data_IF_783306430038
#
_entry.id   IF_783306430038
#
_cell.length_a   1.000
_cell.length_b   1.000
_cell.length_c   1.000
_cell.angle_alpha   90.00
_cell.angle_beta   90.00
_cell.angle_gamma   90.00
#
_symmetry.space_group_name_H-M   'P 1'
#
loop_
_entity.id
_entity.type
_entity.pdbx_description
1 polymer ?
#
# COMPACT_ATOMS: atom_id res chain seq x y z
N UNK A 1 -20.01 -29.54 -76.88
CA UNK A 1 -20.66 -28.41 -76.29
C UNK A 1 -21.69 -28.41 -75.35
N UNK A 2 -21.74 -28.53 -74.26
CA UNK A 2 -22.96 -28.45 -73.39
C UNK A 2 -22.88 -27.19 -72.86
N UNK A 3 -24.41 -27.11 -73.24
CA UNK A 3 -25.22 -26.20 -73.03
C UNK A 3 -26.07 -26.10 -71.32
N UNK A 4 -25.38 -25.66 -70.48
CA UNK A 4 -26.13 -25.69 -69.12
C UNK A 4 -27.51 -24.64 -68.84
N UNK A 5 -28.41 -25.42 -69.13
CA UNK A 5 -29.68 -24.64 -68.78
C UNK A 5 -29.39 -24.23 -67.26
N UNK A 6 -28.96 -22.99 -66.77
CA UNK A 6 -29.14 -21.81 -65.83
C UNK A 6 -31.34 -21.87 -65.87
N UNK A 7 -31.40 -22.87 -64.74
CA UNK A 7 -32.73 -22.67 -64.45
C UNK A 7 -33.25 -21.36 -63.42
N UNK A 8 -33.57 -20.43 -63.76
CA UNK A 8 -34.25 -19.46 -62.79
C UNK A 8 -35.05 -19.88 -62.05
N UNK A 9 -34.42 -20.68 -60.89
CA UNK A 9 -34.96 -21.16 -59.63
C UNK A 9 -35.23 -19.66 -58.66
N UNK A 10 -36.02 -18.73 -59.12
CA UNK A 10 -35.93 -17.52 -58.17
C UNK A 10 -36.39 -18.02 -57.12
N UNK A 11 -36.05 -17.29 -55.82
CA UNK A 11 -36.20 -17.94 -54.55
C UNK A 11 -37.87 -17.02 -54.08
N UNK A 12 -38.43 -18.16 -53.49
CA UNK A 12 -39.79 -17.96 -53.52
C UNK A 12 -40.28 -16.82 -52.23
N UNK A 13 -41.19 -15.45 -52.42
CA UNK A 13 -41.60 -15.00 -51.46
C UNK A 13 -41.71 -15.98 -49.80
N UNK A 14 -42.45 -17.16 -50.06
CA UNK A 14 -42.14 -18.06 -48.76
C UNK A 14 -40.62 -17.80 -47.77
N UNK A 15 -39.91 -18.18 -48.92
CA UNK A 15 -38.57 -18.83 -48.39
C UNK A 15 -37.48 -17.62 -48.13
N UNK A 16 -37.86 -16.59 -48.56
CA UNK A 16 -37.67 -15.24 -47.99
C UNK A 16 -37.93 -14.63 -47.03
N UNK A 17 -39.07 -15.16 -46.33
CA UNK A 17 -39.38 -14.88 -45.20
C UNK A 17 -39.23 -15.82 -43.89
N UNK A 18 -38.98 -17.08 -44.46
CA UNK A 18 -38.02 -17.80 -43.54
C UNK A 18 -37.14 -17.81 -43.05
N UNK A 19 -36.16 -17.44 -43.97
CA UNK A 19 -34.85 -16.64 -44.31
C UNK A 19 -34.49 -15.48 -43.47
N UNK A 20 -35.50 -14.55 -43.34
CA UNK A 20 -34.84 -13.00 -42.60
C UNK A 20 -35.79 -13.71 -41.29
N UNK A 21 -36.54 -14.24 -40.90
CA UNK A 21 -37.18 -14.68 -39.63
C UNK A 21 -36.21 -15.81 -38.68
N UNK A 22 -35.24 -16.37 -39.64
CA UNK A 22 -33.78 -17.17 -38.79
C UNK A 22 -32.73 -16.42 -38.59
N UNK A 23 -32.72 -15.23 -39.50
CA UNK A 23 -31.64 -13.78 -39.73
C UNK A 23 -31.77 -13.11 -38.20
N UNK A 24 -33.20 -12.83 -37.97
CA UNK A 24 -33.49 -11.64 -37.05
C UNK A 24 -33.42 -13.00 -35.52
N UNK A 25 -33.90 -14.35 -35.60
CA UNK A 25 -33.41 -14.83 -34.46
C UNK A 25 -31.98 -15.26 -34.29
N UNK A 26 -31.44 -15.25 -35.34
CA UNK A 26 -30.01 -15.26 -35.07
C UNK A 26 -29.37 -14.34 -34.19
N UNK A 27 -29.75 -12.92 -35.04
CA UNK A 27 -28.98 -11.79 -34.72
C UNK A 27 -29.50 -11.47 -33.18
N UNK A 28 -31.20 -11.33 -32.74
CA UNK A 28 -31.18 -11.89 -31.74
C UNK A 28 -30.46 -12.64 -30.63
N UNK A 29 -30.52 -14.01 -30.80
CA UNK A 29 -29.41 -15.00 -30.24
C UNK A 29 -28.17 -14.35 -29.90
N UNK A 30 -27.45 -13.76 -30.63
CA UNK A 30 -25.90 -13.19 -30.93
C UNK A 30 -26.22 -11.91 -29.75
N UNK A 31 -26.84 -11.10 -29.75
CA UNK A 31 -27.19 -10.17 -29.14
C UNK A 31 -27.17 -10.78 -27.74
N UNK A 32 -28.04 -11.30 -27.10
CA UNK A 32 -28.15 -12.33 -25.98
C UNK A 32 -26.91 -12.96 -25.49
N UNK A 33 -26.30 -13.66 -26.23
CA UNK A 33 -25.01 -14.10 -25.82
C UNK A 33 -24.10 -12.52 -25.45
N UNK A 34 -23.67 -11.58 -26.48
CA UNK A 34 -22.75 -10.85 -26.13
C UNK A 34 -23.26 -9.95 -24.47
N UNK A 35 -24.69 -9.70 -24.46
CA UNK A 35 -25.04 -9.08 -23.01
C UNK A 35 -24.62 -9.72 -21.85
N UNK A 36 -24.67 -11.37 -21.77
CA UNK A 36 -24.38 -11.98 -20.77
C UNK A 36 -22.78 -12.00 -20.70
N UNK A 37 -21.99 -11.98 -22.06
CA UNK A 37 -20.98 -12.30 -21.78
C UNK A 37 -20.12 -10.72 -21.76
N UNK A 38 -20.74 -9.41 -21.37
CA UNK A 38 -20.70 -8.43 -21.06
C UNK A 38 -20.55 -8.19 -19.61
N UNK A 39 -22.11 -8.67 -18.95
CA UNK A 39 -21.86 -8.93 -17.93
C UNK A 39 -21.46 -10.06 -17.16
N UNK A 40 -20.90 -11.22 -17.48
CA UNK A 40 -19.90 -12.08 -16.99
C UNK A 40 -18.52 -11.23 -17.08
N UNK A 41 -17.98 -10.77 -17.87
CA UNK A 41 -16.75 -9.87 -18.21
C UNK A 41 -16.64 -9.15 -16.71
N UNK A 42 -17.90 -8.10 -16.63
CA UNK A 42 -17.88 -7.05 -15.70
C UNK A 42 -17.66 -7.51 -14.48
N UNK A 43 -18.13 -8.81 -14.53
CA UNK A 43 -18.02 -9.40 -12.84
C UNK A 43 -16.81 -10.00 -12.14
N UNK A 44 -15.95 -10.82 -13.31
CA UNK A 44 -14.78 -11.22 -13.72
C UNK A 44 -13.88 -10.04 -12.98
N UNK A 45 -13.58 -9.16 -13.69
CA UNK A 45 -12.91 -7.64 -13.60
C UNK A 45 -13.17 -7.49 -12.07
N UNK A 46 -14.44 -7.32 -11.78
CA UNK A 46 -15.04 -6.64 -10.48
C UNK A 46 -14.08 -7.71 -9.48
N UNK A 47 -14.72 -8.70 -9.69
CA UNK A 47 -13.81 -9.89 -8.59
C UNK A 47 -12.35 -9.86 -8.52
N UNK A 48 -11.28 -9.61 -9.77
CA UNK A 48 -10.10 -9.68 -9.53
C UNK A 48 -9.76 -7.94 -8.96
N UNK A 49 -10.51 -7.32 -8.99
CA UNK A 49 -10.00 -5.84 -8.42
C UNK A 49 -9.93 -5.92 -6.62
N UNK A 50 -11.02 -6.50 -6.58
CA UNK A 50 -11.52 -6.89 -4.58
C UNK A 50 -10.11 -7.96 -4.37
N UNK A 51 -9.72 -8.75 -5.46
CA UNK A 51 -8.80 -9.55 -4.96
C UNK A 51 -7.16 -9.44 -4.71
N UNK A 52 -6.64 -8.12 -5.95
CA UNK A 52 -5.83 -7.31 -5.90
C UNK A 52 -5.54 -6.14 -4.98
N UNK A 53 -6.66 -5.38 -4.24
CA UNK A 53 -6.70 -4.99 -3.37
C UNK A 53 -6.54 -5.57 -1.94
N UNK A 54 -7.17 -6.83 -1.75
CA UNK A 54 -6.88 -7.62 -0.59
C UNK A 54 -5.43 -7.90 -0.55
N UNK A 55 -5.11 -8.54 -1.82
CA UNK A 55 -3.61 -8.72 -1.73
C UNK A 55 -2.68 -7.98 -1.40
N UNK A 56 -2.66 -6.73 -1.87
CA UNK A 56 -2.27 -5.16 -1.60
C UNK A 56 -2.07 -5.29 0.00
N UNK A 57 -3.48 -4.50 0.22
CA UNK A 57 -3.40 -4.68 1.47
C UNK A 57 -2.99 -5.80 2.51
N UNK A 58 -2.59 -6.73 2.72
CA UNK A 58 -2.41 -7.69 2.91
C UNK A 58 -0.74 -7.84 2.52
N UNK A 59 -0.10 -7.93 1.91
CA UNK A 59 0.84 -7.42 1.47
C UNK A 59 1.94 -6.65 1.95
N UNK A 60 1.20 -5.21 1.99
CA UNK A 60 1.58 -3.75 2.59
C UNK A 60 1.60 -4.22 4.18
N UNK A 61 0.34 -5.03 5.01
CA UNK A 61 0.23 -5.11 6.24
C UNK A 61 1.47 -6.06 6.70
N UNK A 62 1.69 -6.93 6.02
CA UNK A 62 3.25 -8.20 6.20
C UNK A 62 3.88 -7.54 5.62
N UNK A 63 4.51 -6.98 5.22
CA UNK A 63 5.69 -6.11 4.37
C UNK A 63 5.90 -5.29 6.26
N UNK A 64 5.13 -4.66 6.26
CA UNK A 64 5.17 -2.87 7.39
C UNK A 64 5.18 -3.73 8.99
N UNK A 65 4.34 -4.95 9.16
CA UNK A 65 4.18 -5.37 10.45
C UNK A 65 5.27 -6.44 11.08
N UNK A 66 5.44 -7.29 9.50
CA UNK A 66 6.22 -8.28 9.74
C UNK A 66 7.78 -8.19 10.60
N UNK A 67 8.03 -7.14 9.86
CA UNK A 67 9.52 -6.29 10.08
C UNK A 67 9.42 -5.99 11.16
N UNK A 68 8.26 -5.32 11.58
CA UNK A 68 8.50 -4.49 12.85
C UNK A 68 8.52 -5.52 14.22
N UNK A 69 8.20 -4.31 15.12
CA UNK A 69 8.21 -5.25 17.07
C UNK A 69 7.02 -4.35 17.01
N UNK A 70 5.78 -5.44 17.88
CA UNK A 70 4.97 -4.70 18.04
C UNK A 70 4.94 -3.72 19.49
N UNK A 71 4.06 -2.18 19.65
CA UNK A 71 4.33 -1.45 20.34
C UNK A 71 5.95 -0.15 20.52
N UNK A 72 6.38 -0.63 19.53
CA UNK A 72 7.96 0.18 19.48
C UNK A 72 7.24 0.32 17.66
N UNK A 73 7.75 -0.43 17.15
CA UNK A 73 7.48 -0.16 15.27
C UNK A 73 6.42 0.37 15.05
N UNK A 74 5.26 -0.57 15.57
CA UNK A 74 4.13 -0.20 15.44
C UNK A 74 3.16 -0.28 16.26
N UNK A 75 1.43 0.62 16.16
CA UNK A 75 0.43 0.10 17.77
C UNK A 75 -0.61 0.73 16.87
N UNK A 76 -1.58 -0.27 17.33
CA UNK A 76 -3.08 0.16 17.25
C UNK A 76 -3.13 1.55 18.20
N UNK A 77 -3.83 3.02 17.82
CA UNK A 77 -4.31 3.93 17.96
C UNK A 77 -5.99 4.57 17.39
N UNK A 78 -6.87 3.68 18.56
CA UNK A 78 -8.18 4.00 17.79
C UNK A 78 -8.56 3.06 16.68
N UNK A 79 -8.84 3.16 15.29
CA UNK A 79 -8.90 2.36 13.90
C UNK A 79 -7.61 2.69 13.32
N UNK A 80 -6.48 3.70 13.59
CA UNK A 80 -5.79 3.52 12.84
C UNK A 80 -4.67 2.68 13.45
N UNK A 81 -3.74 1.89 12.60
CA UNK A 81 -2.17 1.59 12.82
C UNK A 81 -0.91 2.68 12.56
N UNK A 82 -0.50 3.00 13.64
CA UNK A 82 0.38 4.08 13.48
C UNK A 82 1.90 3.24 13.49
N UNK A 83 2.75 3.43 12.33
CA UNK A 83 4.11 2.64 11.91
C UNK A 83 4.89 3.30 11.93
N UNK A 84 5.87 2.60 11.96
CA UNK A 84 7.19 3.29 11.82
C UNK A 84 8.24 2.47 10.82
N UNK A 85 8.23 2.97 9.06
CA UNK A 85 9.17 2.46 8.39
C UNK A 85 10.25 2.93 8.60
N UNK A 86 11.23 1.99 8.58
CA UNK A 86 12.68 2.14 8.85
C UNK A 86 13.12 2.15 7.12
N UNK A 87 13.84 3.61 7.21
CA UNK A 87 14.22 4.33 5.98
C UNK A 87 15.64 4.41 6.00
N UNK A 88 16.58 4.13 7.16
CA UNK A 88 17.67 3.99 6.84
C UNK A 88 18.92 4.36 8.63
N UNK A 89 20.10 4.42 8.51
CA UNK A 89 20.54 4.46 9.64
C UNK A 89 21.87 6.17 9.36
N UNK A 90 21.87 6.24 10.47
CA UNK A 90 23.05 7.17 10.83
C UNK A 90 24.19 7.12 11.50
N UNK A 91 25.41 6.99 11.46
CA UNK A 91 26.22 6.87 12.23
C UNK A 91 27.11 8.35 12.89
N UNK A 92 27.27 8.00 14.12
CA UNK A 92 28.62 9.33 15.10
C UNK A 92 29.39 9.39 14.01
N UNK A 93 29.52 10.79 13.69
CA UNK A 93 31.15 10.93 13.13
C UNK A 93 31.68 11.52 14.70
N UNK A 94 33.23 10.92 14.33
CA UNK A 94 33.98 11.60 16.02
C UNK A 94 34.00 12.95 15.54
N UNK A 95 34.43 13.86 14.96
CA UNK A 95 34.11 15.25 15.27
C UNK A 95 32.70 15.65 15.25
N UNK A 96 32.47 16.45 16.18
CA UNK A 96 30.75 16.95 15.96
C UNK A 96 31.10 18.48 16.13
N UNK A 97 30.49 18.80 15.73
CA UNK A 97 30.27 20.95 15.47
C UNK A 97 29.22 20.82 16.86
N UNK A 98 29.68 22.51 17.69
CA UNK A 98 29.98 22.50 18.37
C UNK A 98 27.70 22.86 18.97
N UNK A 99 26.91 22.87 17.74
CA UNK A 99 25.48 22.59 17.53
C UNK A 99 25.25 21.33 17.09
N UNK A 100 24.15 20.40 17.79
CA UNK A 100 24.39 19.20 16.74
C UNK A 100 24.65 18.07 16.92
N UNK A 101 24.32 16.84 16.14
CA UNK A 101 25.13 15.66 16.22
C UNK A 101 25.32 15.88 14.68
N UNK A 102 26.74 15.55 14.77
CA UNK A 102 27.31 14.96 13.26
C UNK A 102 27.29 13.56 12.80
N UNK A 103 26.38 13.51 12.08
CA UNK A 103 26.22 11.93 11.66
C UNK A 103 26.35 11.65 9.98
N UNK A 104 27.07 10.55 9.68
CA UNK A 104 26.99 9.74 7.89
C UNK A 104 26.30 9.48 8.50
N UNK A 105 24.96 9.21 7.29
CA UNK A 105 23.93 8.82 6.66
C UNK A 105 23.81 7.57 5.86
N UNK A 106 23.24 6.65 5.49
CA UNK A 106 22.72 6.04 4.35
C UNK A 106 21.42 5.61 4.65
N UNK A 107 21.01 5.44 3.73
CA UNK A 107 19.59 4.91 3.18
C UNK A 107 18.56 4.97 1.90
N UNK A 108 17.54 4.99 1.76
CA UNK A 108 16.73 5.30 0.68
C UNK A 108 16.64 6.48 0.40
N UNK A 109 16.50 7.33 1.17
CA UNK A 109 16.05 8.42 0.59
C UNK A 109 16.66 9.05 1.72
N UNK A 110 16.65 10.69 1.67
CA UNK A 110 17.21 11.92 3.04
C UNK A 110 16.30 12.22 4.02
N UNK A 111 16.57 11.71 5.15
CA UNK A 111 15.93 11.48 6.70
C UNK A 111 14.70 13.64 6.72
N UNK A 112 14.12 13.14 6.82
CA UNK A 112 12.52 14.67 6.92
C UNK A 112 12.29 15.05 8.47
N UNK A 113 12.60 15.80 8.71
CA UNK A 113 12.27 16.44 9.96
C UNK A 113 10.52 15.79 10.63
N UNK A 114 9.84 16.32 9.84
CA UNK A 114 8.07 16.76 9.61
C UNK A 114 7.66 14.99 9.87
N UNK A 115 8.60 13.81 9.12
CA UNK A 115 7.86 12.71 8.71
C UNK A 115 8.53 11.75 9.80
N UNK A 116 9.69 11.66 10.04
CA UNK A 116 10.99 10.88 10.35
C UNK A 116 11.00 10.99 11.87
N UNK A 117 10.98 10.30 12.40
CA UNK A 117 11.06 9.48 13.70
C UNK A 117 12.22 8.62 14.18
N UNK A 118 13.67 9.20 15.24
CA UNK A 118 14.50 8.99 15.03
C UNK A 118 15.02 7.48 16.68
N UNK A 119 14.84 6.32 16.55
CA UNK A 119 16.15 5.63 17.39
C UNK A 119 17.53 5.81 17.33
N UNK A 120 17.99 6.19 18.48
CA UNK A 120 19.38 6.17 18.78
C UNK A 120 19.87 5.80 19.57
N UNK A 121 21.01 4.88 19.36
CA UNK A 121 21.71 4.16 20.37
C UNK A 121 22.85 4.41 20.98
N UNK A 122 22.81 4.68 22.08
CA UNK A 122 23.93 5.01 22.80
C UNK A 122 24.24 3.64 24.08
N UNK A 123 25.70 3.85 23.97
CA UNK A 123 26.36 3.02 25.28
C UNK A 123 26.16 2.73 26.51
N UNK A 124 25.41 3.72 26.82
CA UNK A 124 25.23 3.72 28.13
C UNK A 124 23.28 3.30 28.69
N UNK A 125 22.78 3.92 27.74
CA UNK A 125 21.21 3.98 27.48
C UNK A 125 20.21 3.38 27.09
N UNK A 126 21.06 2.13 25.91
CA UNK A 126 20.81 1.72 24.73
C UNK A 126 20.50 2.08 23.88
N UNK A 127 19.17 1.55 23.37
CA UNK A 127 17.75 2.00 22.52
C UNK A 127 16.88 3.50 22.54
N UNK A 128 17.24 4.60 22.23
CA UNK A 128 16.34 5.47 22.83
C UNK A 128 15.60 6.31 21.57
N UNK A 129 14.13 6.89 22.23
CA UNK A 129 13.32 7.89 21.34
C UNK A 129 13.55 8.83 21.49
N UNK A 130 13.76 9.30 19.81
CA UNK A 130 13.96 11.24 19.67
C UNK A 130 13.29 11.41 18.28
N UNK A 131 13.06 12.63 18.68
CA UNK A 131 12.15 13.79 17.24
C UNK A 131 13.86 14.17 16.42
N UNK A 132 13.50 13.50 15.51
CA UNK A 132 14.49 14.91 14.19
C UNK A 132 13.77 15.98 14.33
N UNK A 133 14.32 17.02 14.84
CA UNK A 133 13.60 18.42 14.88
C UNK A 133 14.51 19.51 13.74
N UNK A 134 15.83 18.93 13.18
CA UNK A 134 16.58 19.74 12.13
C UNK A 134 17.46 18.72 11.76
N UNK A 135 17.64 19.12 10.31
CA UNK A 135 18.60 18.58 9.59
C UNK A 135 19.57 19.35 8.67
N UNK A 136 20.96 19.53 8.72
CA UNK A 136 21.65 20.38 8.14
C UNK A 136 22.81 19.49 7.42
N UNK A 137 23.10 19.85 5.79
CA UNK A 137 23.95 19.42 5.75
C UNK A 137 25.13 19.28 5.93
N UNK A 138 26.33 18.82 6.27
CA UNK A 138 27.38 18.88 7.62
C UNK A 138 28.61 18.75 6.34
N UNK A 139 29.37 19.29 6.90
CA UNK A 139 31.28 19.68 6.18
C UNK A 139 32.13 19.89 7.40
N UNK A 140 33.62 19.31 6.76
CA UNK A 140 34.25 19.46 7.81
C UNK A 140 34.38 18.49 8.32
N UNK A 141 33.51 17.46 8.58
CA UNK A 141 33.11 16.01 9.81
C UNK A 141 34.57 15.02 9.27
N UNK A 142 34.74 14.06 10.27
CA UNK A 142 35.85 13.52 9.91
C UNK A 142 35.44 12.17 8.98
N UNK A 143 34.18 12.08 9.39
CA UNK A 143 32.86 10.78 8.13
C UNK A 143 33.18 10.98 6.76
N UNK A 144 33.52 12.65 6.17
CA UNK A 144 32.77 12.86 4.86
C UNK A 144 33.21 12.51 4.00
N UNK A 145 34.31 11.19 4.28
CA UNK A 145 34.90 10.37 3.19
C UNK A 145 34.86 8.75 2.87
N UNK A 146 33.80 8.36 4.02
CA UNK A 146 32.45 7.46 3.51
C UNK A 146 31.73 7.10 2.14
N UNK A 147 32.41 6.30 1.55
CA UNK A 147 31.41 6.23 0.37
C UNK A 147 30.11 6.04 0.56
N UNK A 148 29.23 6.39 -0.14
CA UNK A 148 27.55 5.89 -0.14
C UNK A 148 27.03 6.24 1.22
N UNK A 149 27.42 7.28 1.87
CA UNK A 149 26.75 8.04 3.31
C UNK A 149 26.93 9.93 2.71
N UNK A 150 25.78 10.12 2.86
CA UNK A 150 25.88 11.62 2.88
C UNK A 150 25.61 12.47 4.43
N UNK A 151 26.35 13.57 4.64
CA UNK A 151 27.06 13.91 5.98
C UNK A 151 26.45 15.27 6.31
N UNK A 152 25.47 14.56 7.26
CA UNK A 152 24.71 15.53 7.96
C UNK A 152 24.68 16.60 9.53
N UNK A 153 24.05 17.36 9.65
CA UNK A 153 23.82 17.90 11.17
C UNK A 153 22.46 17.30 11.96
N UNK A 154 22.12 16.30 13.01
CA UNK A 154 21.33 16.58 13.30
C UNK A 154 20.78 17.34 14.89
N UNK A 155 19.39 18.01 14.83
CA UNK A 155 19.05 18.07 16.05
C UNK A 155 17.80 17.35 16.80
N UNK A 156 18.24 16.45 17.91
CA UNK A 156 17.46 15.67 18.21
C UNK A 156 16.98 16.29 19.77
N UNK A 157 15.81 15.91 19.75
CA UNK A 157 14.87 16.28 20.49
C UNK A 157 14.16 15.02 21.77
N UNK A 158 14.36 14.18 22.37
CA UNK A 158 15.42 14.85 23.62
C UNK A 158 16.86 14.68 22.99
N UNK A 159 17.66 15.93 23.40
CA UNK A 159 19.05 15.66 22.92
C UNK A 159 20.03 14.42 23.55
N UNK A 160 20.45 13.71 22.67
CA UNK A 160 21.72 12.76 23.13
C UNK A 160 23.13 12.56 22.83
N UNK A 161 23.81 13.00 23.79
CA UNK A 161 25.28 13.63 23.50
C UNK A 161 26.15 12.93 23.42
N UNK A 162 25.71 11.37 23.86
CA UNK A 162 26.18 9.89 24.25
C UNK A 162 25.90 8.90 22.52
N UNK A 163 25.10 9.68 21.69
CA UNK A 163 24.56 8.64 20.87
C UNK A 163 25.62 8.30 19.88
N UNK A 164 25.76 6.82 19.34
CA UNK A 164 26.65 6.44 18.67
C UNK A 164 26.16 6.39 17.23
N UNK A 165 25.21 5.68 17.47
CA UNK A 165 24.47 5.41 15.80
C UNK A 165 22.92 5.38 16.16
N UNK A 166 22.08 5.81 14.79
CA UNK A 166 20.27 5.73 14.86
C UNK A 166 20.00 5.22 13.74
N UNK A 167 18.76 5.08 13.85
CA UNK A 167 17.50 3.97 12.88
C UNK A 167 17.32 5.47 12.72
N UNK A 168 16.65 5.75 11.71
CA UNK A 168 15.42 7.08 11.37
C UNK A 168 14.30 6.02 10.29
N UNK A 169 12.62 6.32 11.24
CA UNK A 169 11.88 6.11 10.55
C UNK A 169 11.25 6.85 10.17
N UNK A 170 10.50 6.54 8.95
CA UNK A 170 9.29 7.24 8.35
C UNK A 170 8.34 6.76 9.53
N UNK A 171 7.37 7.88 9.83
CA UNK A 171 5.79 7.54 10.88
C UNK A 171 4.80 7.60 9.52
N UNK A 172 4.43 6.58 9.30
CA UNK A 172 3.22 6.12 8.71
C UNK A 172 1.83 5.86 9.68
N UNK A 173 0.23 6.40 9.14
CA UNK A 173 -0.51 5.74 9.64
C UNK A 173 -1.25 4.98 8.37
N UNK A 174 -1.97 3.90 8.53
CA UNK A 174 -2.99 3.20 8.01
C UNK A 174 -4.15 3.16 8.70
N UNK A 175 -5.66 3.34 8.00
CA UNK A 175 -6.89 2.86 8.06
C UNK A 175 -7.96 2.54 7.37
N UNK A 176 -8.75 2.24 7.62
CA UNK A 176 -10.07 1.76 6.60
C UNK A 176 -10.87 3.03 6.79
N UNK A 177 -11.07 3.77 6.24
CA UNK A 177 -11.87 5.21 6.19
C UNK A 177 -12.85 5.69 4.86
N UNK A 178 -13.47 5.66 4.81
CA UNK A 178 -14.33 6.15 3.54
C UNK A 178 -13.96 5.66 2.31
N UNK A 179 -14.56 4.58 2.61
CA UNK A 179 -14.67 3.63 1.25
C UNK A 179 -13.73 3.10 1.24
N UNK A 180 -12.21 3.19 2.22
CA UNK A 180 -10.65 2.65 1.48
C UNK A 180 -10.17 2.37 2.60
N UNK A 181 -8.97 1.85 2.21
CA UNK A 181 -7.91 1.50 3.14
C UNK A 181 -6.91 2.77 2.69
N UNK A 182 -7.05 3.70 3.65
CA UNK A 182 -5.66 4.92 3.37
C UNK A 182 -4.77 4.73 4.18
N UNK A 183 -3.21 5.56 3.46
CA UNK A 183 -2.29 6.09 4.40
C UNK A 183 -1.91 6.88 4.38
N UNK A 184 -1.62 8.00 5.51
CA UNK A 184 -1.33 9.32 5.83
C UNK A 184 0.50 8.95 6.21
N UNK A 185 1.24 9.67 5.41
CA UNK A 185 2.79 9.90 5.64
C UNK A 185 2.72 11.52 7.15
N UNK A 186 3.85 10.88 7.90
CA UNK A 186 3.37 11.40 9.47
C UNK A 186 2.02 12.79 9.45
N UNK A 187 2.29 13.94 9.20
CA UNK A 187 1.39 14.95 9.58
C UNK A 187 0.20 15.28 8.27
N UNK A 188 0.62 14.68 7.44
CA UNK A 188 -0.05 14.55 5.88
C UNK A 188 -1.61 14.37 5.78
N UNK A 189 -2.30 14.31 4.78
CA UNK A 189 -3.40 14.58 4.50
C UNK A 189 -3.14 12.26 4.17
N UNK A 190 -4.71 12.07 4.38
CA UNK A 190 -4.89 10.50 4.30
C UNK A 190 -5.09 10.78 2.70
N UNK A 191 -4.38 9.71 1.89
CA UNK A 191 -4.55 9.13 0.62
C UNK A 191 -5.15 7.52 0.59
N UNK A 192 -5.90 7.48 -0.35
CA UNK A 192 -6.71 6.39 -0.88
C UNK A 192 -5.38 5.29 -1.55
N UNK A 193 -5.29 4.05 -0.84
CA UNK A 193 -4.26 3.16 -1.14
C UNK A 193 -5.29 1.64 -1.68
N UNK A 194 -6.48 1.74 -1.90
CA UNK A 194 -7.12 0.68 -2.45
C UNK A 194 -7.90 2.03 -3.03
N UNK A 195 -9.08 1.27 -3.96
CA UNK A 195 -10.41 1.97 -4.67
C UNK A 195 -11.74 2.11 -3.47
N UNK A 196 -12.57 2.94 -3.66
CA UNK A 196 -13.72 3.28 -3.14
C UNK A 196 -14.92 1.58 -3.12
N UNK A 197 -15.33 1.08 -2.24
CA UNK A 197 -16.28 0.50 -1.77
C UNK A 197 -15.75 -0.81 -0.98
N UNK A 198 -15.01 -0.73 -0.06
CA UNK A 198 -14.69 -1.08 1.46
C UNK A 198 -15.76 -0.51 2.35
N UNK A 199 -16.71 -1.07 3.16
CA UNK A 199 -17.68 -1.27 3.79
C UNK A 199 -16.96 -0.78 5.12
N UNK A 200 -16.61 0.20 5.62
CA UNK A 200 -16.38 1.39 6.74
C UNK A 200 -16.17 0.81 8.19
N UNK A 201 -17.78 0.42 8.05
CA UNK A 201 -18.59 0.46 9.48
C UNK A 201 -17.91 -1.39 9.95
N UNK A 202 -17.53 -2.42 8.54
CA UNK A 202 -17.46 -3.60 9.26
C UNK A 202 -16.10 -4.03 8.83
N UNK A 203 -15.07 -3.24 8.17
CA UNK A 203 -13.58 -3.25 7.84
C UNK A 203 -12.89 -2.50 8.96
N UNK A 204 -11.95 -3.15 9.79
CA UNK A 204 -10.81 -2.86 10.68
C UNK A 204 -9.86 -3.61 11.18
N UNK A 205 -8.80 -2.74 11.89
CA UNK A 205 -7.67 -3.78 12.35
C UNK A 205 -7.96 -3.57 13.74
N UNK A 206 -7.26 -4.73 13.89
CA UNK A 206 -7.15 -4.89 15.91
C UNK A 206 -5.60 -5.90 16.32
N UNK A 207 -5.69 -5.54 17.15
CA UNK A 207 -4.27 -6.25 17.51
C UNK A 207 -4.67 -7.89 18.32
N UNK A 208 -4.43 -8.86 17.97
CA UNK A 208 -4.56 -10.22 18.62
C UNK A 208 -3.51 -10.46 19.58
N UNK A 209 -2.78 -10.17 20.25
CA UNK A 209 -1.07 -10.04 21.16
C UNK A 209 -0.02 -8.79 21.03
N UNK A 210 0.48 -8.91 21.60
CA UNK A 210 1.54 -7.67 21.65
C UNK A 210 2.13 -7.36 20.42
N UNK A 211 2.58 -8.31 19.82
CA UNK A 211 3.10 -8.69 18.25
C UNK A 211 2.30 -9.11 17.48
N UNK A 212 0.80 -9.23 17.61
CA UNK A 212 -0.21 -9.70 16.44
C UNK A 212 -1.17 -8.97 15.89
N UNK A 213 -1.19 -8.42 14.57
CA UNK A 213 -1.97 -7.46 13.98
C UNK A 213 -2.94 -8.21 13.24
N UNK A 214 -4.56 -8.22 13.68
CA UNK A 214 -5.31 -8.63 12.84
C UNK A 214 -5.70 -7.37 11.68
N UNK A 215 -6.46 -8.25 10.44
CA UNK A 215 -7.24 -7.29 10.01
C UNK A 215 -8.52 -7.82 9.09
N UNK A 216 -9.68 -7.42 9.20
CA UNK A 216 -10.62 -7.60 8.33
C UNK A 216 -11.24 -6.33 7.46
N UNK A 217 -11.20 -6.95 6.14
CA UNK A 217 -11.69 -6.09 4.99
C UNK A 217 -13.13 -6.62 4.87
N UNK A 218 -14.04 -5.70 4.44
CA UNK A 218 -15.48 -6.25 4.26
C UNK A 218 -15.86 -5.47 2.93
N UNK A 219 -16.07 -5.85 1.47
CA UNK A 219 -16.24 -4.81 0.69
C UNK A 219 -17.88 -5.34 0.17
N UNK A 220 -18.43 -4.11 0.23
CA UNK A 220 -19.76 -4.36 -0.22
C UNK A 220 -20.41 -3.56 -1.35
N UNK A 221 -20.73 -4.34 -2.63
CA UNK A 221 -21.02 -3.89 -4.12
C UNK A 221 -22.55 -4.48 -3.43
N UNK A 222 -23.37 -3.41 -4.27
CA UNK A 222 -24.80 -3.18 -4.64
C UNK A 222 -25.15 -4.34 -5.52
N UNK A 223 -24.10 -4.44 -6.93
CA UNK A 223 -24.20 -5.54 -7.37
C UNK A 223 -23.56 -7.06 -7.18
N UNK A 224 -22.78 -7.17 -6.29
CA UNK A 224 -22.51 -8.78 -6.09
C UNK A 224 -22.63 -8.87 -4.48
N UNK A 225 -22.20 -10.15 -4.07
CA UNK A 225 -22.58 -10.35 -2.51
C UNK A 225 -21.39 -9.87 -1.84
N UNK A 226 -21.56 -9.72 -0.59
CA UNK A 226 -20.28 -9.17 0.46
C UNK A 226 -19.36 -10.24 0.36
N UNK A 227 -18.57 -9.68 0.73
CA UNK A 227 -17.12 -10.34 1.03
C UNK A 227 -16.07 -9.85 2.29
N UNK A 228 -16.18 -10.93 2.89
CA UNK A 228 -14.91 -10.91 3.87
C UNK A 228 -14.20 -11.39 3.88
N UNK A 229 -12.53 -10.84 4.33
CA UNK A 229 -11.35 -11.31 4.29
C UNK A 229 -10.94 -10.66 5.42
N UNK A 230 -10.07 -11.72 6.11
CA UNK A 230 -9.57 -11.50 7.69
C UNK A 230 -8.32 -12.25 8.00
N UNK A 231 -7.26 -11.39 7.76
CA UNK A 231 -5.91 -12.26 8.08
C UNK A 231 -5.54 -11.53 9.52
N UNK A 232 -4.34 -12.52 10.37
CA UNK A 232 -3.50 -11.96 11.27
C UNK A 232 -1.73 -12.24 10.61
N UNK A 233 -1.39 -10.69 11.05
CA UNK A 233 0.01 -10.49 10.28
C UNK A 233 0.89 -10.81 11.68
N UNK A 234 2.00 -11.49 11.93
CA UNK A 234 2.77 -11.29 13.07
C UNK A 234 3.76 -10.60 13.09
N UNK A 235 3.91 -9.94 13.70
CA UNK A 235 5.68 -8.51 13.68
C UNK A 235 6.72 -9.55 14.19
N UNK A 236 7.39 -9.23 14.05
CA UNK A 236 9.19 -9.92 14.57
C UNK A 236 9.01 -10.45 16.03
N UNK A 237 9.44 -11.09 16.43
CA UNK A 237 9.94 -11.86 17.89
C UNK A 237 10.97 -11.21 18.77
#
# INVERSE_FOLDING_TARGET
>A
MKRYEMGNRGFGIAEAVVGCALLLLLVQVAWGITAVQATLAGRIVGESLVLDEARLVHHLLVTEVGQGLGRIDWSLYGDALQLRAFRGVGLRCRTQPNAGWGVAVSGYRAPDPDKDSVLVFSETSGWQLSRLQRRTRGSGLDCQHIAGFGIEVWTLDPPHPDAVAALYFERGAYRFSAGAFRYRVGNGGWQPLTSTGIASDSAGLATDGANDLSARVVWDDAALPSRTLSWTVRGAR
#
